data_IF_288106174957
#
_entry.id   IF_288106174957
#
_cell.length_a   1.000
_cell.length_b   1.000
_cell.length_c   1.000
_cell.angle_alpha   90.00
_cell.angle_beta   90.00
_cell.angle_gamma   90.00
#
_symmetry.space_group_name_H-M   'P 1'
#
loop_
_entity.id
_entity.type
_entity.pdbx_description
1 polymer ?
#
# COMPACT_ATOMS: atom_id res chain seq x y z
N UNK A 1 2.85 -25.32 14.05
CA UNK A 1 2.03 -23.99 14.64
C UNK A 1 1.54 -23.08 13.50
N UNK A 2 0.97 -23.00 13.10
CA UNK A 2 0.40 -22.46 12.25
C UNK A 2 0.66 -21.11 12.74
N UNK A 3 1.38 -19.82 12.62
CA UNK A 3 1.05 -18.64 12.88
C UNK A 3 -0.06 -17.85 11.77
N UNK A 4 -1.54 -18.06 12.45
CA UNK A 4 -1.75 -17.11 11.64
C UNK A 4 -2.09 -15.58 12.91
N UNK A 5 -1.15 -15.00 12.39
CA UNK A 5 -1.69 -13.79 13.11
C UNK A 5 -0.92 -12.49 12.23
N UNK A 6 -2.05 -11.29 11.74
CA UNK A 6 -1.53 -10.11 10.99
C UNK A 6 -0.67 -9.38 11.85
N UNK A 7 0.55 -9.66 11.79
CA UNK A 7 1.93 -9.22 12.50
C UNK A 7 2.04 -7.33 11.59
N UNK A 8 1.20 -6.44 12.18
CA UNK A 8 1.35 -5.25 11.67
C UNK A 8 2.64 -4.87 10.62
N UNK A 9 3.06 -4.96 9.18
CA UNK A 9 4.29 -4.35 8.56
C UNK A 9 4.11 -2.91 8.70
N UNK A 10 5.49 -2.53 9.18
CA UNK A 10 5.66 -1.18 9.34
C UNK A 10 5.62 -0.84 7.56
N UNK A 11 5.08 0.38 6.81
CA UNK A 11 5.18 0.58 5.61
C UNK A 11 5.28 1.99 5.13
N UNK A 12 6.41 2.14 4.72
CA UNK A 12 6.57 3.69 4.47
C UNK A 12 5.67 4.07 3.15
N UNK A 13 5.02 5.08 3.88
CA UNK A 13 3.84 6.09 2.89
C UNK A 13 4.84 6.74 1.73
N UNK A 14 4.71 6.67 0.74
CA UNK A 14 5.79 7.75 -0.05
C UNK A 14 4.28 8.50 -0.92
N UNK A 15 4.84 9.72 -1.57
CA UNK A 15 4.10 10.72 -2.75
C UNK A 15 4.43 9.96 -4.06
N UNK A 16 3.31 9.40 -5.19
CA UNK A 16 4.29 8.88 -6.43
C UNK A 16 3.94 10.36 -6.94
N UNK A 17 5.53 10.10 -7.90
CA UNK A 17 6.00 11.55 -8.73
C UNK A 17 5.66 11.47 -9.95
N UNK A 18 5.27 12.57 -10.61
CA UNK A 18 4.74 12.71 -12.11
C UNK A 18 5.17 12.22 -12.53
N UNK A 19 6.47 11.70 -12.51
CA UNK A 19 7.30 10.66 -13.66
C UNK A 19 6.59 9.35 -13.87
N UNK A 20 5.80 8.96 -12.99
CA UNK A 20 5.32 7.31 -12.67
C UNK A 20 3.36 7.22 -13.54
N UNK A 21 3.08 8.80 -14.19
CA UNK A 21 1.67 8.86 -13.98
C UNK A 21 1.67 7.91 -15.96
N UNK A 22 2.62 7.73 -16.31
CA UNK A 22 2.77 6.86 -17.73
C UNK A 22 2.61 5.62 -17.06
N UNK A 23 2.95 4.89 -16.23
CA UNK A 23 2.39 3.53 -15.74
C UNK A 23 1.36 2.88 -15.73
N UNK A 24 0.26 4.16 -15.69
CA UNK A 24 -1.06 4.10 -15.16
C UNK A 24 -2.12 5.19 -15.70
N UNK A 25 -3.20 4.64 -16.08
CA UNK A 25 -4.21 5.90 -16.99
C UNK A 25 -5.02 6.38 -15.84
N UNK A 26 -5.48 5.56 -14.95
CA UNK A 26 -5.77 5.82 -13.78
C UNK A 26 -4.63 5.88 -12.66
N UNK A 27 -4.18 6.96 -12.18
CA UNK A 27 -3.00 7.06 -11.28
C UNK A 27 -3.67 7.44 -9.84
N UNK A 28 -4.70 7.85 -9.87
CA UNK A 28 -5.63 7.96 -8.32
C UNK A 28 -5.89 6.94 -8.36
N UNK A 29 -6.46 5.74 -8.80
CA UNK A 29 -6.96 4.43 -8.44
C UNK A 29 -5.97 3.27 -8.65
N UNK A 30 -4.56 3.59 -8.33
CA UNK A 30 -3.44 2.77 -8.75
C UNK A 30 -2.79 2.94 -7.43
N UNK A 31 -2.51 1.79 -6.99
CA UNK A 31 -1.06 1.59 -5.68
C UNK A 31 -0.09 1.06 -6.27
N UNK A 32 1.16 1.86 -5.72
CA UNK A 32 2.19 1.14 -6.23
C UNK A 32 3.40 0.72 -5.25
N UNK A 33 3.17 -0.45 -5.08
CA UNK A 33 3.91 -1.01 -3.57
C UNK A 33 5.14 -1.69 -4.15
N UNK A 34 6.62 -1.95 -3.39
CA UNK A 34 7.74 -2.46 -3.87
C UNK A 34 7.51 -3.67 -2.93
N UNK A 35 8.24 -4.89 -3.70
CA UNK A 35 8.37 -6.40 -3.63
C UNK A 35 9.14 -6.70 -2.39
N UNK A 36 9.62 -6.04 -1.49
CA UNK A 36 9.90 -5.96 0.03
C UNK A 36 8.29 -5.81 0.58
N UNK A 37 7.89 -5.03 0.86
CA UNK A 37 6.52 -4.24 1.38
C UNK A 37 5.30 -5.70 0.67
N UNK A 38 5.26 -5.89 -0.08
CA UNK A 38 4.54 -6.94 -0.92
C UNK A 38 5.20 -8.11 -0.30
N UNK A 39 6.08 -8.56 -0.31
CA UNK A 39 6.35 -9.94 0.49
C UNK A 39 6.39 -9.68 2.30
N UNK A 40 6.58 -8.99 2.58
CA UNK A 40 6.50 -9.01 4.13
C UNK A 40 4.63 -8.65 4.71
N UNK A 41 3.91 -8.30 3.79
CA UNK A 41 2.41 -8.69 3.92
C UNK A 41 2.35 -9.67 3.22
N UNK A 42 2.88 -10.72 2.85
CA UNK A 42 2.06 -11.73 2.16
C UNK A 42 1.06 -11.32 1.34
N UNK A 43 1.34 -10.39 -0.04
CA UNK A 43 0.93 -9.96 -0.88
C UNK A 43 1.36 -10.98 -1.84
N UNK A 44 0.49 -11.52 -2.58
CA UNK A 44 1.12 -12.67 -3.89
C UNK A 44 1.27 -11.21 -5.19
N UNK A 45 2.33 -12.00 -5.71
CA UNK A 45 2.89 -11.35 -6.97
C UNK A 45 1.94 -11.09 -8.41
N UNK A 46 0.45 -12.28 -8.16
CA UNK A 46 -0.43 -11.86 -9.28
C UNK A 46 -1.44 -11.25 -8.67
N UNK A 47 -1.65 -10.40 -7.72
CA UNK A 47 -2.51 -9.49 -7.03
C UNK A 47 -2.98 -8.19 -8.33
N UNK A 48 -3.27 -7.91 -8.51
CA UNK A 48 -3.94 -6.78 -9.66
C UNK A 48 -4.27 -5.89 -9.08
N UNK A 49 -5.23 -6.03 -8.30
CA UNK A 49 -6.51 -5.08 -7.18
C UNK A 49 -6.31 -5.59 -6.31
N UNK A 50 -6.70 -4.54 -5.13
CA UNK A 50 -6.40 -4.64 -3.60
C UNK A 50 -7.30 -3.79 -2.86
N UNK A 51 -8.54 -3.92 -1.76
CA UNK A 51 -9.04 -2.91 -1.32
C UNK A 51 -8.30 -2.22 -0.26
N UNK A 52 -8.63 -1.42 -0.29
CA UNK A 52 -7.51 -0.36 0.96
C UNK A 52 -8.42 0.12 1.94
N UNK A 53 -8.70 -0.39 3.39
CA UNK A 53 -9.48 0.12 4.37
C UNK A 53 -8.41 1.41 5.28
N UNK A 54 -9.11 2.13 5.42
CA UNK A 54 -9.14 3.07 6.37
C UNK A 54 -9.90 3.38 7.35
N UNK A 55 -10.03 3.03 8.96
CA UNK A 55 -10.87 3.28 9.80
C UNK A 55 -12.17 2.22 9.33
N UNK A 56 -13.19 2.91 8.81
CA UNK A 56 -14.45 2.52 8.83
C UNK A 56 -14.56 2.18 6.93
N UNK A 57 -13.54 3.33 6.28
CA UNK A 57 -14.07 3.23 4.53
C UNK A 57 -13.19 2.64 3.94
N UNK A 58 -13.69 1.92 3.02
CA UNK A 58 -12.56 0.98 2.17
C UNK A 58 -12.89 1.41 0.59
N UNK A 59 -11.78 1.48 -0.05
CA UNK A 59 -11.62 2.03 -1.36
C UNK A 59 -10.76 0.78 -2.07
N UNK A 60 -11.21 0.46 -3.73
CA UNK A 60 -11.03 0.09 -4.51
C UNK A 60 -9.43 0.64 -5.13
N UNK A 61 -8.69 -0.19 -5.54
CA UNK A 61 -7.28 0.05 -6.42
C UNK A 61 -6.30 -1.18 -7.20
N UNK A 62 -6.19 -0.69 -8.37
CA UNK A 62 -5.34 -1.13 -9.11
C UNK A 62 -4.17 -1.68 -8.23
N UNK A 63 -3.44 -2.87 -8.15
CA UNK A 63 -2.17 -2.72 -7.42
C UNK A 63 -1.54 -3.22 -8.82
N UNK A 64 -0.02 -2.15 -8.19
CA UNK A 64 0.67 -2.34 -9.41
C UNK A 64 2.48 -2.73 -8.18
N UNK A 65 2.77 -4.41 -8.76
CA UNK A 65 4.15 -4.66 -7.74
C UNK A 65 5.40 -3.63 -8.18
N UNK A 66 6.07 -2.75 -8.13
CA UNK A 66 6.64 -1.72 -8.70
C UNK A 66 8.52 -2.22 -8.28
N UNK A 67 9.63 -2.33 -8.96
CA UNK A 67 10.88 -2.24 -8.17
C UNK A 67 11.46 -0.82 -8.14
N UNK A 68 11.62 -0.02 -7.00
CA UNK A 68 12.31 1.31 -7.38
C UNK A 68 13.75 1.07 -7.07
N UNK A 69 15.02 1.36 -7.92
CA UNK A 69 16.19 1.15 -7.93
C UNK A 69 16.62 1.86 -6.67
N UNK A 70 17.25 1.54 -5.70
CA UNK A 70 17.49 2.04 -4.16
C UNK A 70 16.63 1.99 -3.26
N UNK A 71 15.25 1.66 -3.28
CA UNK A 71 14.36 0.76 -1.86
C UNK A 71 14.49 0.09 -1.95
N UNK A 72 15.34 -0.23 -0.44
CA UNK A 72 15.07 -1.69 -0.38
C UNK A 72 14.19 -1.82 1.59
N UNK A 73 13.54 -0.86 1.55
CA UNK A 73 12.54 -0.45 2.40
C UNK A 73 11.23 -1.07 2.00
N UNK A 74 10.66 -1.57 2.90
CA UNK A 74 9.15 -1.82 2.71
C UNK A 74 8.35 -0.18 2.56
N UNK A 75 7.98 0.11 1.26
CA UNK A 75 7.12 1.41 0.71
C UNK A 75 5.95 0.53 -0.52
N UNK A 76 4.92 2.00 0.02
CA UNK A 76 4.09 2.28 -0.79
C UNK A 76 4.13 3.53 -1.14
N UNK A 77 3.07 3.50 -2.54
CA UNK A 77 3.41 4.69 -2.96
C UNK A 77 1.41 5.20 -3.24
N UNK A 78 1.48 6.22 -3.16
CA UNK A 78 0.12 7.23 -3.91
C UNK A 78 0.23 8.05 -4.18
N UNK A 79 -1.07 8.74 -4.62
CA UNK A 79 -1.10 9.90 -5.17
C UNK A 79 -1.11 10.98 -4.33
N UNK A 80 -0.71 12.26 -5.07
CA UNK A 80 -0.94 13.25 -3.30
C UNK A 80 -2.77 13.79 -3.15
N UNK A 81 -3.36 13.44 -3.86
CA UNK A 81 -4.88 13.53 -3.91
C UNK A 81 -5.32 12.39 -3.10
N UNK A 82 -5.09 11.07 -3.27
CA UNK A 82 -4.98 9.89 -2.75
C UNK A 82 -4.59 9.98 -0.80
N UNK A 83 -3.41 10.43 -1.00
CA UNK A 83 -2.74 10.97 0.25
C UNK A 83 -3.51 11.72 1.62
N UNK A 84 -3.99 12.83 0.55
CA UNK A 84 -5.10 14.13 0.93
C UNK A 84 -6.33 13.45 1.80
N UNK A 85 -6.93 12.21 0.85
CA UNK A 85 -7.66 11.57 0.81
C UNK A 85 -7.54 11.20 2.03
N UNK A 86 -6.90 10.23 2.23
CA UNK A 86 -6.70 9.25 3.57
C UNK A 86 -5.92 9.75 4.52
N UNK A 87 -5.57 11.44 4.17
CA UNK A 87 -4.94 12.46 5.38
C UNK A 87 -3.42 11.54 6.14
N UNK A 88 -2.50 11.16 5.16
CA UNK A 88 -1.54 10.24 4.96
C UNK A 88 -0.38 11.40 4.28
N UNK A 89 0.68 11.31 5.64
CA UNK A 89 1.50 11.71 5.24
C UNK A 89 2.97 11.17 4.51
N UNK A 90 3.30 11.88 3.33
CA UNK A 90 4.16 11.46 2.91
C UNK A 90 5.69 11.05 3.52
N UNK A 91 6.28 10.28 3.73
CA UNK A 91 7.97 9.76 4.22
C UNK A 91 7.75 9.48 5.52
N UNK A 92 6.25 9.15 6.13
CA UNK A 92 5.71 8.53 7.11
C UNK A 92 5.58 7.04 6.86
N UNK A 93 5.79 6.41 8.06
CA UNK A 93 5.66 4.79 8.52
C UNK A 93 4.42 4.51 8.81
N UNK A 94 3.47 3.94 8.38
CA UNK A 94 2.25 3.38 8.71
C UNK A 94 2.38 1.97 9.15
N UNK A 95 1.72 1.51 9.97
CA UNK A 95 1.60 -0.28 10.32
C UNK A 95 0.24 -0.75 9.82
N UNK A 96 0.79 -1.37 8.71
CA UNK A 96 -0.43 -2.27 7.82
C UNK A 96 -0.39 -3.67 7.59
N UNK A 97 -1.34 -4.22 7.88
CA UNK A 97 -1.79 -5.92 7.68
C UNK A 97 -2.38 -5.82 6.06
N UNK A 98 -2.71 -6.74 5.81
CA UNK A 98 -3.22 -7.57 4.24
C UNK A 98 -3.97 -8.98 4.86
N UNK A 99 -4.89 -8.93 4.79
CA UNK A 99 -6.11 -9.97 4.53
C UNK A 99 -6.41 -10.85 3.05
N UNK A 100 -5.19 -11.59 2.75
CA UNK A 100 -5.19 -12.31 1.34
C UNK A 100 -6.42 -13.04 1.60
N UNK A 101 -7.48 -13.83 2.03
CA UNK A 101 -8.49 -14.06 1.70
C UNK A 101 -9.17 -13.11 1.16
N UNK A 102 -9.90 -11.68 1.82
CA UNK A 102 -10.46 -10.74 1.33
C UNK A 102 -9.72 -9.60 0.64
N UNK A 103 -8.32 -10.34 0.09
CA UNK A 103 -7.59 -8.93 -0.88
C UNK A 103 -7.66 -7.39 -0.63
N UNK A 104 -7.03 -7.66 0.97
CA UNK A 104 -7.77 -6.08 1.85
C UNK A 104 -6.50 -5.93 2.29
N UNK A 105 -5.84 -4.92 2.13
CA UNK A 105 -4.80 -3.87 2.99
C UNK A 105 -5.35 -2.73 3.61
N UNK A 106 -5.26 -2.97 5.01
CA UNK A 106 -5.63 -2.12 6.17
C UNK A 106 -4.18 -1.65 6.63
N UNK A 107 -4.71 0.09 6.66
CA UNK A 107 -3.52 1.11 6.97
C UNK A 107 -4.23 1.20 8.34
N UNK A 108 -3.09 0.66 9.55
CA UNK A 108 -3.94 1.26 10.49
C UNK A 108 -3.35 2.55 11.19
N UNK A 109 -4.01 3.56 11.04
CA UNK A 109 -3.36 4.78 11.51
C UNK A 109 -3.58 4.90 13.11
N UNK A 110 -2.80 5.18 14.13
CA UNK A 110 -2.58 5.34 15.34
C UNK A 110 -3.74 6.48 15.81
N UNK A 111 -4.59 5.40 16.91
CA UNK A 111 -5.72 6.46 17.93
C UNK A 111 -4.48 7.17 18.46
N UNK A 112 -4.16 8.36 17.76
CA UNK A 112 -3.17 9.68 18.50
C UNK A 112 -4.32 10.92 18.47
#
# INVERSE_FOLDING_TARGET
MKKTYFDPVSVRVLELNRSFFNLSPRPNHTIFMNATAARRLGISRNTTHIKLRLGSATFHFRFVLFTFPGESRSAVRFTARTLDRFNLNAGQLYPMTYDSKRNELTIIRGLL
#
